data_IF_115631335591
#
_entry.id   IF_115631335591
#
_cell.length_a   1.000
_cell.length_b   1.000
_cell.length_c   1.000
_cell.angle_alpha   90.00
_cell.angle_beta   90.00
_cell.angle_gamma   90.00
#
_symmetry.space_group_name_H-M   'P 1'
#
loop_
_entity.id
_entity.type
_entity.pdbx_description
1 polymer ?
#
# COMPACT_ATOMS: atom_id res chain seq x y z
N UNK A 1 24.20 1.96 -3.22
CA UNK A 1 23.12 2.10 -3.84
C UNK A 1 22.89 1.60 -5.43
N UNK A 2 22.07 0.72 -5.62
CA UNK A 2 21.73 0.40 -7.05
C UNK A 2 21.70 0.85 -7.91
N UNK A 3 21.70 2.13 -8.30
CA UNK A 3 21.45 2.78 -9.68
C UNK A 3 23.50 3.15 -9.89
N UNK A 4 23.85 3.63 -8.27
CA UNK A 4 24.98 4.50 -8.74
C UNK A 4 26.28 3.11 -7.95
N UNK A 5 26.08 2.05 -7.99
CA UNK A 5 27.46 1.63 -7.81
C UNK A 5 26.80 -0.16 -8.29
N UNK A 6 28.21 -0.76 -9.06
CA UNK A 6 28.59 -2.13 -9.37
C UNK A 6 27.23 -3.04 -8.69
N UNK A 7 27.04 -4.34 -8.96
CA UNK A 7 26.66 -5.45 -8.57
C UNK A 7 25.13 -5.76 -8.54
N UNK A 8 24.68 -4.48 -9.41
CA UNK A 8 22.88 -5.23 -9.43
C UNK A 8 22.31 -5.07 -10.63
N UNK A 9 23.20 -5.30 -11.94
CA UNK A 9 23.35 -5.66 -13.02
C UNK A 9 22.25 -6.91 -13.34
N UNK A 10 20.64 -6.75 -13.85
CA UNK A 10 20.19 -8.33 -14.14
C UNK A 10 18.96 -8.39 -12.77
N UNK A 11 19.52 -7.90 -11.85
CA UNK A 11 18.59 -7.97 -10.60
C UNK A 11 17.41 -7.44 -10.99
N UNK A 12 16.09 -8.23 -10.04
CA UNK A 12 14.78 -8.19 -9.35
C UNK A 12 14.32 -7.62 -8.43
N UNK A 13 14.31 -6.39 -7.52
CA UNK A 13 14.04 -6.69 -6.31
C UNK A 13 12.42 -6.43 -5.84
N UNK A 14 11.54 -7.28 -5.06
CA UNK A 14 10.53 -6.74 -4.98
C UNK A 14 10.51 -5.90 -3.25
N UNK A 15 9.92 -4.00 -3.97
CA UNK A 15 9.51 -3.53 -2.48
C UNK A 15 9.05 -3.47 -1.99
N UNK A 16 8.72 -3.52 -0.77
CA UNK A 16 7.34 -3.54 0.42
C UNK A 16 8.22 -2.92 1.38
N UNK A 17 6.90 -2.53 2.26
CA UNK A 17 7.37 -2.20 3.86
C UNK A 17 7.79 -3.48 4.62
N UNK A 18 7.76 -3.34 5.59
CA UNK A 18 8.42 -4.38 7.02
C UNK A 18 7.28 -5.29 7.35
N UNK A 19 6.10 -4.74 7.07
CA UNK A 19 4.98 -5.81 6.65
C UNK A 19 3.47 -5.63 6.22
N UNK A 20 2.81 -6.51 5.98
CA UNK A 20 1.65 -6.82 5.05
C UNK A 20 0.97 -6.26 6.77
N UNK A 21 -0.42 -5.05 6.09
CA UNK A 21 -1.38 -4.60 6.81
C UNK A 21 -2.53 -4.86 5.85
N UNK A 22 -3.81 -5.26 6.71
CA UNK A 22 -5.09 -5.28 6.22
C UNK A 22 -5.81 -3.88 6.20
N UNK A 23 -6.50 -3.29 5.52
CA UNK A 23 -6.76 -1.73 5.27
C UNK A 23 -7.70 -1.63 6.52
N UNK A 24 -7.76 -2.24 7.79
CA UNK A 24 -8.71 -1.91 8.75
C UNK A 24 -7.14 -2.12 9.57
N UNK A 25 -6.37 -2.43 9.77
CA UNK A 25 -4.89 -2.42 10.48
C UNK A 25 -4.07 -1.52 10.13
N UNK A 26 -4.68 -0.78 8.68
CA UNK A 26 -3.87 0.60 8.29
C UNK A 26 -4.95 1.96 8.98
N UNK A 27 -5.87 1.89 9.17
CA UNK A 27 -6.86 2.62 9.66
C UNK A 27 -6.48 2.58 10.84
N UNK A 28 -6.42 1.45 11.65
CA UNK A 28 -5.91 1.48 13.32
C UNK A 28 -4.73 2.06 13.09
N UNK A 29 -3.67 2.27 12.30
CA UNK A 29 -2.13 2.53 12.25
C UNK A 29 -2.33 4.66 12.33
N UNK A 30 -3.14 4.70 11.36
CA UNK A 30 -3.62 6.15 11.01
C UNK A 30 -4.41 6.95 11.81
N UNK A 31 -5.27 6.39 12.47
CA UNK A 31 -5.87 6.70 13.62
C UNK A 31 -5.25 7.37 14.97
N UNK A 32 -4.15 6.42 15.10
CA UNK A 32 -3.29 6.50 16.04
C UNK A 32 -2.61 7.59 16.15
N UNK A 33 -1.92 7.57 14.90
CA UNK A 33 -1.00 8.48 14.21
C UNK A 33 -1.55 9.88 14.31
N UNK A 34 -2.71 10.03 13.54
CA UNK A 34 -3.08 12.01 13.77
C UNK A 34 -4.13 11.90 14.59
N UNK A 35 -4.19 10.92 15.91
CA UNK A 35 -5.81 11.06 17.06
C UNK A 35 -6.82 11.67 16.42
N UNK A 36 -7.16 10.61 15.00
CA UNK A 36 -8.64 10.67 14.28
C UNK A 36 -9.01 9.71 14.56
N UNK A 37 -10.19 9.69 14.77
CA UNK A 37 -11.33 8.20 14.42
C UNK A 37 -11.34 7.77 12.49
N UNK A 38 -10.70 7.26 11.82
CA UNK A 38 -10.65 6.72 10.73
C UNK A 38 -10.91 4.75 10.90
N UNK A 39 -11.88 5.44 10.16
CA UNK A 39 -12.36 3.02 9.63
C UNK A 39 -12.34 2.92 8.81
N UNK A 40 -11.98 1.92 8.40
CA UNK A 40 -12.19 1.32 7.05
C UNK A 40 -13.62 0.67 6.95
N UNK A 41 -14.23 1.04 6.06
CA UNK A 41 -15.53 0.27 5.44
C UNK A 41 -15.51 -0.15 4.15
N UNK A 42 -15.32 -1.76 4.28
CA UNK A 42 -15.40 -2.53 3.01
C UNK A 42 -16.79 -2.47 2.02
N UNK A 43 -16.68 -1.99 0.72
CA UNK A 43 -18.21 -2.31 0.32
C UNK A 43 -18.18 -3.37 -0.86
N UNK A 44 -19.17 -3.34 -1.65
CA UNK A 44 -19.48 -4.15 -2.82
C UNK A 44 -18.44 -3.99 -3.95
N UNK A 45 -18.49 -5.31 -4.93
CA UNK A 45 -17.60 -4.77 -5.96
C UNK A 45 -17.96 -3.90 -6.71
N UNK A 46 -19.99 -4.26 -7.21
CA UNK A 46 -20.38 -3.30 -7.75
C UNK A 46 -20.57 -2.04 -7.16
N UNK A 47 -20.37 -1.83 -5.98
CA UNK A 47 -20.30 -0.66 -5.22
C UNK A 47 -19.16 0.19 -5.58
N UNK A 48 -18.09 -0.45 -5.37
CA UNK A 48 -16.94 0.21 -5.94
C UNK A 48 -16.80 0.65 -7.14
N UNK A 49 -17.73 -0.03 -8.33
CA UNK A 49 -17.55 -0.20 -9.95
C UNK A 49 -18.39 0.98 -9.98
N UNK A 50 -19.58 1.45 -9.54
CA UNK A 50 -20.40 2.97 -9.27
C UNK A 50 -19.98 3.85 -8.75
N UNK A 51 -18.89 3.89 -7.69
CA UNK A 51 -18.42 4.64 -7.13
C UNK A 51 -17.12 5.02 -8.35
N UNK A 52 -16.10 4.46 -9.09
CA UNK A 52 -15.26 4.57 -9.97
C UNK A 52 -15.92 5.49 -10.87
N UNK A 53 -16.63 4.93 -11.87
CA UNK A 53 -17.58 5.37 -12.88
C UNK A 53 -18.04 6.61 -12.73
N UNK A 54 -19.02 7.05 -11.52
CA UNK A 54 -19.45 8.49 -10.77
C UNK A 54 -18.27 9.37 -10.89
N UNK A 55 -17.12 9.09 -10.20
CA UNK A 55 -16.19 9.52 -10.17
C UNK A 55 -15.21 9.81 -11.61
N UNK A 56 -15.81 9.44 -12.73
CA UNK A 56 -15.69 9.99 -14.12
C UNK A 56 -14.03 8.93 -14.64
N UNK A 57 -14.27 7.88 -13.91
CA UNK A 57 -13.38 7.22 -14.71
C UNK A 57 -13.37 6.21 -15.70
N UNK A 58 -12.99 5.77 -16.58
CA UNK A 58 -13.18 5.26 -17.85
C UNK A 58 -13.63 3.66 -17.60
N UNK A 59 -14.65 2.99 -18.26
CA UNK A 59 -15.38 1.77 -17.42
C UNK A 59 -14.66 0.64 -17.21
N UNK A 60 -13.65 0.28 -18.42
CA UNK A 60 -12.14 -1.03 -18.39
C UNK A 60 -11.23 -0.38 -16.78
N UNK A 61 -11.02 1.23 -16.93
CA UNK A 61 -10.32 1.27 -15.72
C UNK A 61 -10.51 0.92 -14.37
N UNK A 62 -11.95 1.48 -14.46
CA UNK A 62 -12.77 1.09 -13.28
C UNK A 62 -12.97 -0.57 -12.54
N UNK A 63 -13.18 -1.23 -13.80
CA UNK A 63 -13.27 -2.69 -13.43
C UNK A 63 -12.15 -3.17 -13.46
N UNK A 64 -11.05 -2.45 -13.62
CA UNK A 64 -9.33 -3.39 -13.34
C UNK A 64 -8.94 -2.41 -11.96
N UNK A 65 -9.57 -1.66 -11.57
CA UNK A 65 -9.44 -1.46 -9.76
C UNK A 65 -10.22 -2.51 -8.96
N UNK A 66 -11.49 -2.88 -9.40
CA UNK A 66 -12.23 -3.40 -8.48
C UNK A 66 -11.22 -4.94 -8.35
N UNK A 67 -10.87 -5.40 -9.82
CA UNK A 67 -10.15 -6.41 -9.92
C UNK A 67 -8.80 -6.10 -9.05
N UNK A 68 -7.72 -5.34 -8.88
CA UNK A 68 -6.85 -5.54 -8.45
C UNK A 68 -7.25 -5.29 -6.73
N UNK A 69 -8.27 -4.61 -5.87
CA UNK A 69 -8.98 -5.11 -4.92
C UNK A 69 -9.40 -6.41 -4.19
N UNK A 70 -9.99 -6.97 -5.42
CA UNK A 70 -10.10 -8.40 -5.17
C UNK A 70 -8.98 -9.02 -4.96
N UNK A 71 -7.73 -9.22 -5.61
CA UNK A 71 -6.44 -9.66 -5.57
C UNK A 71 -5.57 -9.10 -4.09
N UNK A 72 -5.77 -8.37 -3.90
CA UNK A 72 -5.47 -7.67 -2.19
C UNK A 72 -6.25 -8.03 -1.21
N UNK A 73 -7.63 -8.07 -1.46
CA UNK A 73 -8.41 -8.90 -0.10
C UNK A 73 -7.80 -10.29 -0.55
N UNK A 74 -7.73 -11.31 -1.34
CA UNK A 74 -7.44 -12.55 -1.59
C UNK A 74 -5.81 -12.33 -1.02
N UNK A 75 -4.92 -11.58 -0.69
CA UNK A 75 -3.80 -11.65 0.11
C UNK A 75 -2.57 -12.21 -1.05
N UNK A 76 -3.05 -11.46 -2.49
CA UNK A 76 -1.85 -11.70 -3.47
C UNK A 76 -0.87 -10.20 -3.80
N UNK A 77 -1.11 -9.32 -2.41
CA UNK A 77 0.16 -8.61 -2.34
C UNK A 77 0.41 -8.66 -0.56
N UNK A 78 0.13 -9.58 -0.59
CA UNK A 78 0.89 -9.88 1.29
C UNK A 78 2.18 -10.34 1.44
N UNK A 79 2.87 -10.64 0.45
CA UNK A 79 4.24 -10.64 0.42
C UNK A 79 5.26 -9.93 0.87
N UNK A 80 5.98 -10.07 1.90
CA UNK A 80 6.96 -9.17 2.59
C UNK A 80 8.58 -9.61 1.95
N UNK A 81 8.92 -8.27 1.38
CA UNK A 81 10.41 -8.96 0.77
C UNK A 81 11.65 -8.21 2.12
N UNK A 82 12.65 -9.01 2.21
CA UNK A 82 13.85 -8.03 2.50
C UNK A 82 14.57 -7.35 1.46
N UNK A 83 14.52 -7.30 0.39
CA UNK A 83 14.92 -7.44 -0.42
C UNK A 83 15.75 -5.17 -0.45
N UNK A 84 14.55 -4.36 0.37
CA UNK A 84 15.20 -2.84 1.13
C UNK A 84 16.07 -2.70 1.68
N UNK A 85 16.30 -3.97 2.47
CA UNK A 85 17.25 -3.92 3.33
C UNK A 85 18.47 -4.26 3.10
N UNK A 86 18.15 -5.42 2.23
CA UNK A 86 19.70 -6.14 1.26
C UNK A 86 20.44 -5.03 0.50
N UNK A 87 19.33 -3.58 -0.37
CA UNK A 87 19.85 -3.05 -1.27
C UNK A 87 20.49 -1.69 -0.40
N UNK A 88 19.82 -1.20 0.68
CA UNK A 88 20.35 0.12 1.36
C UNK A 88 20.75 -0.08 2.48
N UNK A 89 21.07 -1.47 3.19
CA UNK A 89 21.13 -1.17 4.39
C UNK A 89 20.54 -1.02 5.28
N UNK A 90 19.21 -0.68 5.20
CA UNK A 90 18.54 0.16 6.44
C UNK A 90 17.03 -1.07 5.87
N UNK A 91 16.55 -0.76 6.98
CA UNK A 91 15.07 -1.43 7.27
C UNK A 91 14.13 -0.44 6.22
N UNK A 92 13.02 -1.11 5.45
CA UNK A 92 11.62 -0.55 4.81
C UNK A 92 11.54 0.70 6.18
N UNK A 93 11.11 1.68 5.74
CA UNK A 93 9.74 2.63 6.80
C UNK A 93 8.67 2.09 6.50
N UNK A 94 7.91 1.90 7.68
CA UNK A 94 6.79 1.56 8.19
C UNK A 94 5.67 2.38 7.76
N UNK A 95 4.19 2.01 7.93
CA UNK A 95 3.20 2.67 7.65
C UNK A 95 3.43 3.84 9.29
N UNK A 96 3.33 3.09 10.13
CA UNK A 96 3.28 3.65 11.52
C UNK A 96 4.59 4.91 11.66
N UNK A 97 5.71 4.84 11.36
CA UNK A 97 6.76 5.94 10.77
C UNK A 97 6.35 7.00 9.92
N UNK A 98 5.65 6.50 8.89
CA UNK A 98 5.23 7.66 7.96
C UNK A 98 4.41 8.25 8.43
N UNK A 99 3.29 8.02 8.83
CA UNK A 99 2.17 8.30 9.79
C UNK A 99 2.28 9.63 10.73
N UNK A 100 3.24 8.69 11.35
CA UNK A 100 3.95 9.65 12.19
C UNK A 100 4.99 11.06 12.22
N UNK A 101 5.44 10.78 10.88
CA UNK A 101 6.33 11.68 10.25
C UNK A 101 5.43 12.94 9.58
N UNK A 102 4.37 12.06 9.18
CA UNK A 102 3.66 12.96 8.26
C UNK A 102 2.22 13.80 9.28
N UNK A 103 2.15 13.67 10.55
CA UNK A 103 1.12 14.04 11.16
C UNK A 103 0.92 15.28 11.41
N UNK A 104 1.85 16.46 11.02
CA UNK A 104 1.73 17.79 10.85
C UNK A 104 0.74 18.00 9.39
N UNK A 105 0.68 17.55 8.25
CA UNK A 105 0.20 17.59 7.26
C UNK A 105 -1.57 17.38 7.02
N UNK A 106 -1.85 16.98 8.09
CA UNK A 106 -3.34 15.93 7.98
C UNK A 106 -4.22 16.36 9.62
#
# INVERSE_FOLDING_TARGET
AALTEDGHAGAAYTITGPEALTYHEAADVLSEAWSRDIRYEPVSDETALDLFTSAGLDADYAEMLVGLFQGVRAGQAAAVSPDVKQVTGQPPRSLRQFASDTAGAW
#
